data_IF_684269465702
#
_entry.id   IF_684269465702
#
_cell.length_a   1.000
_cell.length_b   1.000
_cell.length_c   1.000
_cell.angle_alpha   90.00
_cell.angle_beta   90.00
_cell.angle_gamma   90.00
#
_symmetry.space_group_name_H-M   'P 1'
#
loop_
_entity.id
_entity.type
_entity.pdbx_description
1 polymer ?
#
# COMPACT_ATOMS: atom_id res chain seq x y z
N UNK A 1 -6.94 12.18 63.27
CA UNK A 1 -5.96 12.01 64.32
C UNK A 1 -4.35 11.76 63.55
N UNK A 2 -3.51 12.46 63.97
CA UNK A 2 -2.40 12.11 63.85
C UNK A 2 -1.56 11.87 62.32
N UNK A 3 -0.40 11.76 62.40
CA UNK A 3 0.47 13.60 62.25
C UNK A 3 1.37 13.42 61.54
N UNK A 4 1.89 14.30 61.11
CA UNK A 4 3.34 14.95 61.13
C UNK A 4 3.76 16.36 60.51
N UNK A 5 4.70 16.57 61.31
CA UNK A 5 4.73 18.33 61.14
C UNK A 5 6.52 18.45 61.05
N UNK A 6 6.82 19.82 60.38
CA UNK A 6 8.03 20.33 60.18
C UNK A 6 9.01 20.31 58.81
N UNK A 7 8.86 21.40 57.73
CA UNK A 7 9.22 22.37 57.83
C UNK A 7 10.87 22.74 57.61
N UNK A 8 10.99 23.20 56.96
CA UNK A 8 12.86 23.94 56.45
C UNK A 8 13.09 24.57 54.90
N UNK A 9 13.58 25.95 55.05
CA UNK A 9 13.37 26.54 53.55
C UNK A 9 14.70 26.73 52.95
N UNK A 10 15.18 27.20 51.67
CA UNK A 10 16.19 27.64 51.69
C UNK A 10 16.91 26.72 50.24
N UNK A 11 17.27 27.22 49.35
CA UNK A 11 17.01 28.47 48.20
C UNK A 11 17.02 28.29 46.77
N UNK A 12 16.70 29.44 45.91
CA UNK A 12 16.76 30.11 45.21
C UNK A 12 18.18 30.27 44.03
N UNK A 13 18.08 29.77 43.18
CA UNK A 13 19.21 30.43 42.53
C UNK A 13 19.04 30.00 40.85
N UNK A 14 18.19 31.17 40.11
CA UNK A 14 18.15 31.17 38.21
C UNK A 14 19.77 31.74 37.92
N UNK A 15 20.12 31.09 37.03
CA UNK A 15 20.97 31.90 36.38
C UNK A 15 20.45 31.60 34.48
N UNK A 16 20.06 32.44 34.12
CA UNK A 16 19.84 33.25 32.30
C UNK A 16 21.53 33.42 32.15
N UNK A 17 22.09 33.04 30.97
CA UNK A 17 23.03 34.44 30.33
C UNK A 17 22.98 34.24 28.63
N UNK A 18 23.29 35.65 28.34
CA UNK A 18 22.56 36.16 26.96
C UNK A 18 23.49 36.37 26.09
N UNK A 19 23.83 36.20 25.09
CA UNK A 19 24.52 37.17 24.15
C UNK A 19 25.86 37.49 23.90
N UNK A 20 26.19 37.34 22.60
CA UNK A 20 27.41 37.86 21.63
C UNK A 20 27.37 37.54 20.71
N UNK A 21 26.90 37.61 19.41
CA UNK A 21 27.39 39.03 17.61
C UNK A 21 28.49 39.03 18.11
N UNK A 22 29.10 39.01 17.00
CA UNK A 22 29.98 39.55 16.21
C UNK A 22 29.87 39.43 14.59
N UNK A 23 29.94 40.85 14.24
CA UNK A 23 29.52 41.29 12.47
C UNK A 23 31.40 41.94 12.17
N UNK A 24 32.13 41.45 11.65
CA UNK A 24 32.83 42.70 10.35
C UNK A 24 31.92 42.27 8.90
N UNK A 25 32.46 43.56 8.48
CA UNK A 25 32.09 44.03 6.98
C UNK A 25 33.35 44.68 6.37
N UNK A 26 33.72 44.47 5.12
CA UNK A 26 34.44 45.50 4.27
C UNK A 26 34.70 45.11 2.82
N UNK A 27 34.36 44.58 2.07
CA UNK A 27 34.98 45.55 0.20
C UNK A 27 35.71 44.97 -0.53
N UNK A 28 35.50 44.94 -1.54
CA UNK A 28 36.19 44.66 -2.97
C UNK A 28 37.48 44.53 -3.66
N UNK A 29 37.60 43.83 -4.76
CA UNK A 29 38.62 43.88 -5.34
C UNK A 29 38.31 43.06 -6.69
N UNK A 30 37.82 43.49 -7.91
CA UNK A 30 37.46 43.11 -9.41
C UNK A 30 38.74 42.98 -9.98
N UNK A 31 39.27 41.40 -10.40
CA UNK A 31 40.17 41.37 -11.90
C UNK A 31 39.50 39.95 -12.57
N UNK A 32 39.41 40.57 -13.82
CA UNK A 32 39.38 39.21 -15.31
C UNK A 32 40.40 38.15 -15.42
N UNK A 33 39.85 36.60 -15.63
CA UNK A 33 40.84 36.61 -16.89
C UNK A 33 39.44 34.89 -17.14
N UNK A 34 39.80 35.07 -18.36
CA UNK A 34 39.34 34.17 -19.43
C UNK A 34 40.68 33.79 -20.30
N UNK A 35 40.61 32.29 -20.91
CA UNK A 35 40.24 31.54 -21.51
C UNK A 35 40.06 30.50 -21.25
N UNK A 36 39.87 28.98 -21.29
CA UNK A 36 40.23 27.97 -22.25
C UNK A 36 38.97 27.27 -22.21
N UNK A 37 38.77 26.82 -23.71
CA UNK A 37 37.89 26.00 -24.48
C UNK A 37 37.98 24.80 -24.22
N UNK A 38 37.34 23.83 -23.48
CA UNK A 38 37.41 22.20 -24.07
C UNK A 38 36.07 21.31 -23.67
N UNK A 39 34.96 21.25 -25.01
CA UNK A 39 34.69 19.80 -24.87
C UNK A 39 33.53 19.75 -24.37
N UNK A 40 32.28 20.28 -24.98
CA UNK A 40 30.57 19.98 -25.31
C UNK A 40 30.86 18.62 -25.68
N UNK A 41 30.69 17.53 -24.86
CA UNK A 41 30.12 16.70 -25.84
C UNK A 41 30.33 15.49 -24.25
N UNK A 42 29.26 15.11 -23.28
CA UNK A 42 28.48 14.22 -22.29
C UNK A 42 27.42 14.44 -21.63
N UNK A 43 26.74 14.72 -22.40
CA UNK A 43 24.77 14.83 -22.00
C UNK A 43 24.74 13.43 -22.51
N UNK A 44 25.15 12.25 -21.17
CA UNK A 44 24.91 11.28 -20.84
C UNK A 44 23.46 10.77 -20.17
N UNK A 45 22.28 10.97 -20.77
CA UNK A 45 21.30 10.16 -20.11
C UNK A 45 21.26 10.03 -18.97
N UNK A 46 20.70 10.44 -17.59
CA UNK A 46 20.13 10.44 -16.69
C UNK A 46 18.73 9.81 -16.75
N UNK A 47 18.84 8.26 -17.01
CA UNK A 47 17.48 7.74 -16.58
C UNK A 47 16.71 8.71 -15.09
N UNK A 48 15.38 9.13 -15.56
CA UNK A 48 15.36 9.64 -14.21
C UNK A 48 14.05 8.90 -13.79
N UNK A 49 14.67 8.16 -12.58
CA UNK A 49 13.60 7.42 -11.64
C UNK A 49 12.81 8.72 -11.45
N UNK A 50 11.23 8.43 -11.84
CA UNK A 50 10.69 9.38 -11.39
C UNK A 50 10.15 9.42 -9.74
N UNK A 51 10.74 10.69 -9.51
CA UNK A 51 10.87 11.48 -8.29
C UNK A 51 9.69 11.40 -7.91
N UNK A 52 9.63 10.89 -6.80
CA UNK A 52 8.64 11.03 -5.71
C UNK A 52 8.90 12.45 -5.20
N UNK A 53 7.05 13.28 -4.42
CA UNK A 53 8.09 14.61 -3.85
C UNK A 53 6.56 14.59 -2.94
N UNK A 54 7.15 15.24 -1.39
CA UNK A 54 6.12 15.04 -0.52
C UNK A 54 5.54 16.39 -0.22
N UNK A 55 4.25 15.91 -0.51
CA UNK A 55 3.38 16.98 -0.82
C UNK A 55 2.77 17.56 0.26
N UNK A 56 2.13 19.29 0.28
CA UNK A 56 1.18 19.34 1.52
C UNK A 56 -0.36 19.00 1.36
N UNK A 57 -0.87 19.44 2.13
CA UNK A 57 -2.28 18.95 2.39
C UNK A 57 -3.33 19.38 1.50
N UNK A 58 -2.89 20.14 0.85
CA UNK A 58 -3.76 21.18 -0.14
C UNK A 58 -3.48 20.42 -2.17
N UNK A 59 -2.14 19.90 -2.03
CA UNK A 59 -1.75 19.62 -3.23
C UNK A 59 -1.89 18.38 -3.70
N UNK A 60 -1.34 17.10 -2.40
CA UNK A 60 -1.86 15.54 -2.16
C UNK A 60 -3.00 15.11 -3.11
N UNK A 61 -4.26 15.47 -2.53
CA UNK A 61 -5.40 14.74 -3.43
C UNK A 61 -6.11 16.06 -4.20
N UNK A 62 -6.87 16.28 -5.25
CA UNK A 62 -7.78 17.43 -5.71
C UNK A 62 -9.00 17.46 -4.54
N UNK A 63 -9.18 18.64 -4.16
CA UNK A 63 -10.23 18.56 -3.19
C UNK A 63 -11.62 18.92 -4.36
N UNK A 64 -12.77 18.63 -3.95
CA UNK A 64 -13.68 18.94 -4.73
C UNK A 64 -14.13 20.52 -5.30
N UNK A 65 -14.85 20.37 -5.98
CA UNK A 65 -15.00 21.94 -6.60
C UNK A 65 -16.54 21.93 -6.80
N UNK A 66 -17.49 22.79 -5.89
CA UNK A 66 -18.72 23.13 -6.12
C UNK A 66 -19.15 23.48 -7.43
N UNK A 67 -18.28 24.19 -8.19
CA UNK A 67 -18.24 24.82 -9.68
C UNK A 67 -18.06 23.74 -11.28
N UNK A 68 -17.58 22.44 -10.43
CA UNK A 68 -16.98 21.04 -11.14
C UNK A 68 -17.91 19.41 -10.86
N UNK A 69 -17.73 20.01 -9.16
CA UNK A 69 -18.61 18.65 -8.90
C UNK A 69 -20.18 18.45 -8.38
N UNK A 70 -21.01 20.10 -9.01
CA UNK A 70 -21.96 20.26 -8.09
C UNK A 70 -22.05 21.56 -7.09
N UNK A 71 -22.74 21.77 -6.83
CA UNK A 71 -23.07 22.97 -5.31
C UNK A 71 -23.21 22.00 -4.22
N UNK A 72 -23.62 20.57 -4.22
CA UNK A 72 -23.89 19.90 -3.21
C UNK A 72 -22.64 18.98 -3.28
N UNK A 73 -21.56 18.99 -3.39
CA UNK A 73 -20.12 18.79 -3.41
C UNK A 73 -19.65 18.22 -2.30
N UNK A 74 -19.82 19.49 -1.12
CA UNK A 74 -19.32 19.43 0.55
C UNK A 74 -20.28 19.16 1.24
N UNK A 75 -21.41 19.09 0.70
CA UNK A 75 -22.92 18.70 1.59
C UNK A 75 -23.03 17.54 2.32
N UNK A 76 -23.41 17.32 4.04
CA UNK A 76 -23.11 16.39 4.75
C UNK A 76 -24.50 15.71 4.01
N UNK A 77 -25.16 14.36 3.87
CA UNK A 77 -25.87 13.19 3.46
C UNK A 77 -26.84 13.99 4.25
N UNK A 78 -27.95 14.09 3.52
CA UNK A 78 -29.37 14.67 4.41
C UNK A 78 -30.33 13.40 4.74
N UNK A 79 -30.31 12.14 4.18
CA UNK A 79 -31.03 11.03 4.31
C UNK A 79 -30.50 10.14 5.23
N UNK A 80 -29.41 10.63 6.05
CA UNK A 80 -28.42 9.88 6.88
C UNK A 80 -29.01 9.07 8.25
N UNK A 81 -29.25 8.30 8.38
CA UNK A 81 -30.17 7.69 9.78
C UNK A 81 -29.13 7.60 10.99
N UNK A 82 -27.72 6.95 10.13
CA UNK A 82 -27.23 6.43 11.24
C UNK A 82 -26.31 7.44 11.97
N UNK A 83 -26.10 7.71 13.19
CA UNK A 83 -25.50 8.22 14.15
C UNK A 83 -24.46 7.94 15.17
N UNK A 84 -23.17 8.35 15.66
CA UNK A 84 -22.79 8.07 16.50
C UNK A 84 -23.45 8.31 17.86
N UNK A 85 -22.64 7.60 19.04
CA UNK A 85 -23.19 7.69 20.40
C UNK A 85 -23.18 9.18 20.73
N UNK A 86 -23.51 9.41 21.69
CA UNK A 86 -23.88 11.40 22.46
C UNK A 86 -22.27 10.65 23.12
N UNK A 87 -21.53 10.30 23.08
CA UNK A 87 -20.04 9.82 23.88
C UNK A 87 -18.68 9.95 22.98
N UNK A 88 -19.05 9.57 21.46
CA UNK A 88 -18.51 9.46 20.45
C UNK A 88 -17.45 11.05 20.20
N UNK A 89 -16.29 11.10 21.55
CA UNK A 89 -15.39 12.40 21.02
C UNK A 89 -14.71 11.64 20.63
N UNK A 90 -14.06 12.76 19.79
CA UNK A 90 -12.64 12.24 18.76
C UNK A 90 -11.82 13.76 18.99
N UNK A 91 -10.12 13.73 19.08
CA UNK A 91 -9.13 15.17 19.08
C UNK A 91 -9.92 15.88 17.67
N UNK A 92 -10.27 17.09 17.98
CA UNK A 92 -10.79 18.10 16.78
C UNK A 92 -9.31 19.03 16.13
N UNK A 93 -9.04 18.87 17.22
CA UNK A 93 -7.84 20.52 17.83
C UNK A 93 -6.39 19.99 16.96
N UNK A 94 -5.98 19.17 17.01
CA UNK A 94 -4.61 18.90 16.71
C UNK A 94 -4.56 19.00 14.92
N UNK A 95 -3.60 19.38 14.18
CA UNK A 95 -3.32 19.38 12.81
C UNK A 95 -3.36 17.74 12.41
N UNK A 96 -4.32 17.68 11.31
CA UNK A 96 -4.64 15.74 10.89
C UNK A 96 -3.72 15.09 10.33
N UNK A 97 -2.77 16.45 9.03
CA UNK A 97 -1.83 15.93 7.96
C UNK A 97 -0.76 15.89 8.70
N UNK A 98 0.12 14.79 7.87
CA UNK A 98 1.51 14.74 8.03
C UNK A 98 1.83 14.28 9.30
N UNK A 99 1.31 13.43 9.87
CA UNK A 99 1.32 12.51 11.08
C UNK A 99 1.23 11.61 11.26
N UNK A 100 1.74 11.04 10.21
CA UNK A 100 1.75 9.49 9.52
C UNK A 100 2.61 8.55 9.42
N UNK A 101 3.34 7.39 9.69
CA UNK A 101 4.35 7.17 9.58
C UNK A 101 4.15 6.20 7.94
N UNK A 102 5.39 6.81 7.45
CA UNK A 102 5.10 6.30 5.68
C UNK A 102 5.39 4.40 5.20
N UNK A 103 5.05 4.13 4.04
CA UNK A 103 4.71 2.71 4.17
C UNK A 103 5.10 2.42 2.92
N UNK A 104 6.04 1.43 2.12
CA UNK A 104 6.09 0.86 1.09
C UNK A 104 4.94 -0.10 0.49
N UNK A 105 4.58 -1.09 1.22
CA UNK A 105 3.52 -2.24 1.42
C UNK A 105 3.52 -2.03 2.46
N UNK A 106 1.58 -2.71 2.29
CA UNK A 106 0.57 -2.54 3.36
C UNK A 106 -0.25 -4.09 2.90
N UNK A 107 0.48 -4.96 3.89
CA UNK A 107 0.05 -6.41 3.73
C UNK A 107 -1.21 -6.65 4.72
N UNK A 108 -2.08 -7.07 4.11
CA UNK A 108 -3.39 -7.49 4.78
C UNK A 108 -3.99 -9.00 5.40
N UNK A 109 -3.80 -9.56 6.68
CA UNK A 109 -3.81 -11.14 6.64
C UNK A 109 -4.88 -11.15 7.30
N UNK A 110 -5.67 -12.33 6.23
CA UNK A 110 -7.56 -12.70 6.83
C UNK A 110 -7.14 -13.28 8.01
N UNK A 111 -8.03 -13.11 9.14
CA UNK A 111 -8.37 -13.65 10.28
C UNK A 111 -9.59 -13.99 10.36
N UNK A 112 -10.81 -13.32 9.42
CA UNK A 112 -12.39 -13.31 9.94
C UNK A 112 -12.78 -13.11 11.41
N UNK A 113 -11.69 -11.90 12.45
CA UNK A 113 -12.35 -11.73 13.20
C UNK A 113 -12.22 -10.12 13.04
N UNK A 114 -13.06 -9.50 13.85
CA UNK A 114 -13.63 -7.77 14.16
C UNK A 114 -12.54 -7.21 14.95
N UNK A 115 -11.80 -7.94 15.76
CA UNK A 115 -11.16 -7.52 16.98
C UNK A 115 -9.85 -8.25 16.90
N UNK A 116 -8.72 -7.86 17.87
CA UNK A 116 -7.43 -8.11 17.75
C UNK A 116 -6.62 -8.14 19.30
N UNK A 117 -6.02 -8.40 19.32
CA UNK A 117 -5.08 -8.09 20.82
C UNK A 117 -4.30 -7.18 20.15
N UNK A 118 -3.79 -5.78 21.17
CA UNK A 118 -3.23 -4.83 21.07
C UNK A 118 -2.34 -5.00 19.71
N UNK A 119 -1.28 -5.41 20.02
CA UNK A 119 -0.22 -5.46 18.46
C UNK A 119 -0.50 -7.20 18.09
N UNK A 120 -0.95 -6.78 16.78
CA UNK A 120 -1.52 -7.97 15.71
C UNK A 120 0.03 -9.30 15.98
N UNK A 121 1.20 -8.70 16.33
CA UNK A 121 1.99 -9.48 15.75
C UNK A 121 2.25 -10.42 17.14
N UNK A 122 1.40 -10.31 18.69
CA UNK A 122 1.12 -10.93 19.64
C UNK A 122 0.01 -11.93 19.47
N UNK A 123 -0.59 -12.16 18.60
CA UNK A 123 -1.48 -13.21 18.17
C UNK A 123 -0.67 -14.62 17.83
N UNK A 124 -0.14 -14.97 18.55
CA UNK A 124 0.58 -16.48 18.78
C UNK A 124 0.27 -17.78 17.63
N UNK A 125 0.95 -17.75 17.29
CA UNK A 125 1.00 -19.19 16.03
C UNK A 125 0.08 -18.56 14.50
N UNK A 126 0.12 -17.28 14.74
CA UNK A 126 -0.11 -16.33 13.47
C UNK A 126 0.71 -16.08 12.26
N UNK A 127 0.18 -16.12 10.93
CA UNK A 127 1.31 -15.51 10.08
C UNK A 127 1.88 -14.02 10.50
N UNK A 128 1.13 -13.18 11.56
CA UNK A 128 1.11 -11.63 11.88
C UNK A 128 2.64 -11.73 12.92
N UNK A 129 2.38 -12.77 13.49
CA UNK A 129 3.22 -13.33 14.54
C UNK A 129 4.98 -13.80 13.67
N UNK A 130 5.13 -14.53 12.91
CA UNK A 130 6.02 -14.99 12.33
C UNK A 130 6.12 -14.37 10.98
N UNK A 131 5.45 -12.91 10.28
CA UNK A 131 6.28 -11.96 9.50
C UNK A 131 7.00 -10.97 10.85
N UNK A 132 6.47 -11.04 12.27
CA UNK A 132 7.37 -9.73 12.80
C UNK A 132 8.62 -10.85 12.99
N UNK A 133 8.61 -11.73 13.82
CA UNK A 133 9.40 -12.55 14.43
C UNK A 133 10.27 -13.05 13.33
N UNK A 134 9.90 -13.28 12.27
CA UNK A 134 10.90 -14.47 11.46
C UNK A 134 12.50 -13.25 11.15
N UNK A 135 12.43 -12.31 11.30
CA UNK A 135 13.65 -11.81 11.37
C UNK A 135 14.21 -10.93 9.81
N UNK A 136 13.50 -11.72 8.82
CA UNK A 136 13.28 -11.19 7.51
C UNK A 136 12.71 -9.90 7.33
N UNK A 137 13.42 -9.02 6.95
CA UNK A 137 12.78 -7.48 6.22
C UNK A 137 12.43 -7.58 5.06
N UNK A 138 11.38 -6.48 4.78
CA UNK A 138 11.21 -6.60 3.40
C UNK A 138 12.25 -5.57 2.82
N UNK A 139 12.95 -6.15 1.22
CA UNK A 139 13.94 -4.95 1.39
C UNK A 139 12.95 -3.72 0.25
N UNK A 140 11.89 -3.62 -0.46
CA UNK A 140 11.36 -2.88 -0.91
C UNK A 140 10.74 -2.00 -0.03
N UNK A 141 10.79 -1.70 1.38
CA UNK A 141 11.09 -0.90 1.89
C UNK A 141 10.27 -1.13 3.35
N UNK A 142 9.70 -0.06 3.77
CA UNK A 142 8.91 -0.04 4.98
C UNK A 142 7.26 -0.96 4.84
N UNK A 143 7.17 -2.26 5.48
CA UNK A 143 6.07 -3.02 5.41
C UNK A 143 5.13 -2.53 6.63
N UNK A 144 3.63 -2.02 6.65
CA UNK A 144 2.72 -1.60 7.67
C UNK A 144 1.98 -3.37 7.18
N UNK A 145 2.02 -3.77 8.54
CA UNK A 145 1.51 -5.56 8.45
C UNK A 145 -0.62 -4.94 9.43
N UNK A 146 -1.31 -5.82 8.88
CA UNK A 146 -2.41 -4.93 9.54
C UNK A 146 -3.16 -6.63 9.82
N UNK A 147 -3.60 -6.93 10.04
CA UNK A 147 -5.02 -7.98 10.38
C UNK A 147 -6.26 -7.69 9.89
N UNK A 148 -7.03 -8.72 9.33
CA UNK A 148 -8.52 -8.08 9.08
C UNK A 148 -9.38 -9.24 8.90
N UNK A 149 -10.83 -9.26 8.53
CA UNK A 149 -12.08 -9.68 8.79
C UNK A 149 -11.96 -10.00 7.65
N UNK A 150 -11.14 -10.19 6.37
CA UNK A 150 -11.34 -10.99 5.61
C UNK A 150 -11.41 -12.40 5.53
N UNK A 151 -12.65 -13.21 4.55
CA UNK A 151 -12.47 -14.57 5.00
C UNK A 151 -11.42 -15.04 5.37
N UNK A 152 -11.11 -16.33 5.91
CA UNK A 152 -10.13 -17.33 6.06
C UNK A 152 -10.59 -18.62 4.96
N UNK A 153 -9.89 -19.56 4.39
CA UNK A 153 -10.08 -20.39 3.21
C UNK A 153 -10.88 -21.49 4.59
N UNK A 154 -11.87 -21.99 3.80
CA UNK A 154 -12.67 -23.20 4.92
C UNK A 154 -12.10 -24.02 5.45
N UNK A 155 -10.73 -24.34 4.89
CA UNK A 155 -9.64 -25.10 5.41
C UNK A 155 -8.94 -25.11 6.88
N UNK A 156 -9.00 -23.34 6.71
CA UNK A 156 -8.21 -22.64 8.10
C UNK A 156 -8.45 -23.37 9.40
N UNK A 157 -9.54 -23.49 10.00
CA UNK A 157 -10.45 -24.24 11.02
C UNK A 157 -10.10 -25.82 10.86
N UNK A 158 -9.45 -26.33 10.45
CA UNK A 158 -9.28 -28.27 9.73
C UNK A 158 -7.65 -28.40 10.28
N UNK A 159 -6.85 -26.68 10.07
CA UNK A 159 -5.58 -27.59 10.67
C UNK A 159 -5.34 -26.67 12.34
N UNK A 160 -4.40 -27.10 13.16
CA UNK A 160 -3.80 -27.23 14.65
C UNK A 160 -3.42 -25.07 14.27
N UNK A 161 -3.33 -24.84 15.75
CA UNK A 161 -2.86 -23.59 15.79
C UNK A 161 -1.61 -23.85 15.35
N UNK A 162 -1.00 -22.32 15.03
CA UNK A 162 0.58 -22.06 14.34
C UNK A 162 0.57 -23.28 12.90
N UNK A 163 -0.37 -23.46 12.13
CA UNK A 163 -0.64 -24.40 10.97
C UNK A 163 -1.31 -24.03 10.26
N UNK A 164 -2.23 -22.95 10.34
CA UNK A 164 -3.27 -22.42 9.90
C UNK A 164 -3.15 -21.64 8.19
N UNK A 165 -3.72 -22.18 7.32
CA UNK A 165 -3.58 -21.34 6.31
C UNK A 165 -4.44 -20.17 6.02
N UNK A 166 -4.09 -18.90 5.49
CA UNK A 166 -4.74 -18.28 5.77
C UNK A 166 -4.62 -17.31 4.41
N UNK A 167 -5.28 -15.87 3.81
CA UNK A 167 -4.86 -15.31 2.65
C UNK A 167 -4.16 -13.88 2.93
N UNK A 168 -3.63 -13.51 1.92
CA UNK A 168 -2.94 -12.66 2.27
C UNK A 168 -3.37 -11.70 1.30
N UNK A 169 -3.42 -10.07 1.44
CA UNK A 169 -3.76 -9.50 0.58
C UNK A 169 -2.38 -8.10 0.97
N UNK A 170 -1.86 -7.83 -0.45
CA UNK A 170 -0.93 -6.55 -0.65
C UNK A 170 -1.34 -5.76 -1.24
N UNK A 171 -1.32 -4.39 -0.62
CA UNK A 171 -0.94 -3.18 -1.15
C UNK A 171 0.30 -2.65 -1.45
N UNK A 172 0.02 -1.52 -2.43
CA UNK A 172 -0.47 -1.03 -3.41
C UNK A 172 -0.72 -2.18 -4.79
N UNK A 173 -0.42 -3.08 -4.84
CA UNK A 173 -0.41 -4.05 -6.15
C UNK A 173 -1.50 -4.89 -6.09
N UNK A 174 -2.37 -4.70 -5.16
CA UNK A 174 -3.72 -5.42 -5.36
C UNK A 174 -3.53 -6.88 -5.72
N UNK A 175 -2.18 -7.31 -5.38
CA UNK A 175 -1.94 -8.96 -5.23
C UNK A 175 -2.40 -9.67 -3.60
N UNK A 176 -3.27 -10.59 -3.91
CA UNK A 176 -3.87 -11.69 -2.87
C UNK A 176 -2.57 -12.55 -2.89
N UNK A 177 -2.64 -13.06 -2.40
CA UNK A 177 -1.86 -14.46 -2.14
C UNK A 177 -2.13 -15.60 -1.25
N UNK A 178 -2.48 -16.68 -1.30
CA UNK A 178 -3.59 -17.25 -0.74
C UNK A 178 -2.53 -18.81 -0.39
N UNK A 179 -3.40 -19.50 1.15
CA UNK A 179 -2.58 -20.62 1.26
C UNK A 179 -1.10 -20.25 2.21
N UNK A 180 -1.62 -19.06 2.71
CA UNK A 180 -0.18 -18.24 3.47
C UNK A 180 -0.03 -18.91 4.82
N UNK A 181 0.57 -19.97 5.38
CA UNK A 181 0.73 -20.40 6.57
C UNK A 181 2.07 -19.42 7.72
N UNK A 182 2.09 -19.72 8.62
CA UNK A 182 3.36 -19.23 9.81
C UNK A 182 4.87 -19.41 9.08
N UNK A 183 5.04 -20.88 8.65
CA UNK A 183 5.85 -20.95 8.06
C UNK A 183 6.20 -20.48 7.06
N UNK A 184 5.69 -20.23 6.25
CA UNK A 184 5.60 -19.82 4.74
C UNK A 184 5.51 -18.05 4.83
N UNK A 185 5.58 -17.31 6.25
CA UNK A 185 5.68 -15.99 6.30
C UNK A 185 7.30 -15.44 5.06
N UNK A 186 8.21 -16.07 5.43
CA UNK A 186 9.65 -15.47 4.57
C UNK A 186 9.31 -15.33 3.14
N UNK A 187 8.35 -16.65 2.86
CA UNK A 187 8.29 -16.74 1.55
C UNK A 187 7.33 -15.93 0.54
N UNK A 188 6.92 -15.76 1.61
CA UNK A 188 5.37 -14.47 1.45
C UNK A 188 6.35 -13.22 1.10
N UNK A 189 7.16 -12.51 2.20
CA UNK A 189 8.17 -11.12 1.64
C UNK A 189 8.94 -11.57 0.73
N UNK A 190 9.67 -12.51 0.77
CA UNK A 190 11.13 -12.84 -0.41
C UNK A 190 10.65 -13.07 -1.89
N UNK A 191 9.25 -13.40 -2.31
CA UNK A 191 8.53 -14.02 -3.43
C UNK A 191 7.27 -12.85 -3.94
N UNK A 192 7.03 -12.61 -2.80
CA UNK A 192 5.56 -11.18 -3.25
C UNK A 192 5.67 -9.98 -2.54
N UNK A 193 6.18 -9.60 -1.33
CA UNK A 193 6.12 -8.39 -0.92
C UNK A 193 7.09 -7.79 -1.66
N UNK A 194 8.67 -8.18 -1.82
CA UNK A 194 9.87 -7.90 -1.89
C UNK A 194 9.73 -7.55 -3.58
N UNK A 195 8.86 -8.32 -4.26
CA UNK A 195 8.61 -7.92 -5.60
C UNK A 195 7.37 -6.97 -5.98
N UNK A 196 6.34 -6.49 -4.77
CA UNK A 196 5.13 -5.92 -5.41
C UNK A 196 5.41 -4.58 -5.65
N UNK A 197 4.70 -3.78 -6.66
CA UNK A 197 4.43 -2.60 -6.79
C UNK A 197 4.49 -1.62 -5.02
N UNK A 198 5.33 -0.90 -4.86
CA UNK A 198 5.10 -0.02 -3.58
C UNK A 198 4.24 1.36 -3.91
N UNK A 199 4.25 2.07 -2.71
CA UNK A 199 3.32 3.50 -2.94
C UNK A 199 4.41 4.04 -3.64
N UNK A 200 5.68 4.40 -3.90
CA UNK A 200 6.14 5.27 -5.12
C UNK A 200 6.76 3.87 -6.31
N UNK A 201 6.11 3.27 -6.41
CA UNK A 201 6.69 2.54 -7.86
C UNK A 201 5.87 3.27 -9.15
N UNK A 202 6.15 3.67 -9.75
CA UNK A 202 5.66 4.61 -10.84
C UNK A 202 4.46 3.73 -11.76
N UNK A 203 3.19 4.48 -12.09
CA UNK A 203 2.42 3.29 -13.08
C UNK A 203 2.82 3.35 -14.09
N UNK A 204 3.65 4.01 -15.23
CA UNK A 204 3.46 4.43 -16.43
C UNK A 204 5.03 4.21 -16.90
N UNK A 205 6.03 3.40 -16.19
CA UNK A 205 7.07 3.18 -16.64
C UNK A 205 7.12 1.92 -17.48
N UNK A 206 7.64 1.70 -19.06
CA UNK A 206 7.76 0.36 -19.25
C UNK A 206 8.10 -0.26 -18.57
N UNK A 207 8.37 -1.71 -18.27
CA UNK A 207 8.95 -2.86 -17.55
C UNK A 207 10.53 -2.75 -17.59
N UNK A 208 11.61 -2.25 -17.08
CA UNK A 208 12.27 -2.38 -17.23
C UNK A 208 13.10 -3.39 -17.30
N UNK A 209 13.14 -4.56 -18.57
CA UNK A 209 13.38 -5.86 -18.70
C UNK A 209 15.07 -5.76 -17.85
N UNK A 210 14.76 -6.66 -16.73
CA UNK A 210 15.88 -6.98 -15.87
C UNK A 210 17.03 -7.77 -17.08
N UNK A 211 17.82 -6.21 -16.85
CA UNK A 211 19.26 -6.69 -17.56
C UNK A 211 19.77 -7.82 -17.53
N UNK A 212 19.45 -9.01 -18.16
CA UNK A 212 20.10 -10.56 -17.15
C UNK A 212 21.93 -10.02 -16.69
N UNK A 213 22.39 -10.70 -16.16
CA UNK A 213 23.89 -10.33 -15.83
C UNK A 213 24.39 -10.04 -16.84
N UNK A 214 25.16 -9.27 -17.87
CA UNK A 214 25.99 -9.25 -18.98
C UNK A 214 27.14 -10.43 -17.85
N UNK A 215 27.62 -11.44 -18.32
CA UNK A 215 28.61 -12.10 -17.40
C UNK A 215 30.10 -11.89 -18.96
N UNK A 216 30.94 -11.27 -18.69
CA UNK A 216 31.65 -10.68 -19.37
C UNK A 216 33.20 -11.81 -19.12
N UNK A 217 32.61 -12.60 -20.45
CA UNK A 217 33.38 -13.73 -20.61
C UNK A 217 34.57 -13.25 -21.63
N UNK A 218 35.35 -12.36 -21.30
CA UNK A 218 36.41 -12.37 -22.09
C UNK A 218 38.29 -12.63 -21.20
N UNK A 219 38.33 -14.12 -21.10
CA UNK A 219 39.72 -14.35 -21.19
C UNK A 219 40.28 -15.35 -22.07
N UNK A 220 40.92 -15.64 -23.34
CA UNK A 220 41.34 -16.58 -23.81
C UNK A 220 42.35 -17.69 -23.04
N UNK A 221 42.28 -19.06 -23.23
CA UNK A 221 42.95 -20.56 -23.18
C UNK A 221 43.23 -21.07 -24.49
N UNK A 222 44.95 -20.79 -24.91
CA UNK A 222 45.09 -21.08 -26.17
C UNK A 222 45.42 -22.99 -25.90
N UNK A 223 45.07 -23.65 -27.38
CA UNK A 223 46.00 -24.94 -27.46
C UNK A 223 46.30 -26.06 -27.08
N UNK A 224 45.32 -27.07 -27.40
CA UNK A 224 46.02 -28.36 -28.37
C UNK A 224 44.69 -29.18 -28.57
N UNK A 225 44.86 -29.49 -30.02
CA UNK A 225 44.34 -30.95 -30.11
C UNK A 225 44.96 -32.08 -30.38
N UNK A 226 44.69 -33.25 -30.92
CA UNK A 226 43.84 -34.31 -31.17
C UNK A 226 43.81 -35.49 -31.05
N UNK A 227 42.99 -36.50 -30.77
CA UNK A 227 43.00 -38.02 -30.40
C UNK A 227 41.64 -39.10 -30.88
N UNK A 228 41.65 -39.44 -32.03
CA UNK A 228 40.59 -40.11 -32.54
C UNK A 228 40.16 -41.37 -31.95
N UNK A 229 38.49 -41.87 -32.06
CA UNK A 229 38.33 -43.12 -32.96
C UNK A 229 36.55 -43.24 -32.27
N UNK A 230 35.91 -43.16 -33.42
CA UNK A 230 34.69 -44.03 -33.44
C UNK A 230 34.49 -45.02 -33.21
N UNK A 231 33.11 -45.71 -32.79
CA UNK A 231 32.37 -45.99 -33.79
C UNK A 231 31.32 -46.30 -33.29
N UNK A 232 30.26 -45.96 -33.81
CA UNK A 232 28.51 -46.12 -34.50
C UNK A 232 27.77 -47.36 -33.62
N UNK A 233 26.52 -46.92 -33.72
CA UNK A 233 25.53 -48.27 -34.14
C UNK A 233 23.88 -47.40 -33.29
N UNK A 234 22.99 -46.56 -34.13
CA UNK A 234 22.00 -46.86 -34.05
C UNK A 234 20.84 -46.75 -32.59
N UNK A 235 20.06 -45.81 -33.01
CA UNK A 235 18.20 -45.53 -32.02
C UNK A 235 17.64 -44.50 -32.33
N UNK A 236 17.11 -43.96 -33.57
CA UNK A 236 15.63 -43.32 -33.98
C UNK A 236 15.39 -42.36 -32.48
N UNK A 237 15.06 -41.40 -32.96
CA UNK A 237 13.85 -40.29 -33.40
C UNK A 237 14.56 -39.01 -33.21
N UNK A 238 13.43 -38.40 -34.21
CA UNK A 238 13.83 -36.50 -34.96
C UNK A 238 12.61 -36.18 -34.30
N UNK A 239 13.44 -34.91 -33.68
CA UNK A 239 13.19 -33.68 -33.16
C UNK A 239 11.70 -32.85 -33.49
N UNK A 240 11.57 -32.86 -32.90
CA UNK A 240 9.75 -31.97 -33.04
C UNK A 240 10.12 -30.75 -31.27
N UNK A 241 10.87 -30.27 -31.10
CA UNK A 241 11.10 -29.80 -29.77
C UNK A 241 10.43 -28.02 -30.15
N UNK A 242 9.31 -28.43 -29.82
CA UNK A 242 8.67 -27.16 -30.10
C UNK A 242 9.20 -26.17 -28.21
N UNK A 243 10.19 -25.18 -28.46
CA UNK A 243 11.00 -24.49 -27.43
C UNK A 243 9.51 -23.82 -27.27
N UNK A 244 8.97 -24.35 -25.82
CA UNK A 244 7.90 -23.12 -25.11
C UNK A 244 9.05 -22.51 -23.99
N UNK A 245 8.73 -21.26 -23.82
CA UNK A 245 9.84 -21.05 -23.26
C UNK A 245 9.38 -21.49 -21.73
N UNK A 246 10.27 -21.91 -21.07
CA UNK A 246 9.97 -22.57 -19.46
C UNK A 246 9.74 -21.68 -18.58
N UNK A 247 8.17 -20.97 -18.35
CA UNK A 247 8.09 -20.25 -17.12
C UNK A 247 8.71 -20.54 -15.75
N UNK A 248 9.52 -19.60 -15.29
CA UNK A 248 10.29 -19.61 -13.95
C UNK A 248 9.18 -19.87 -13.16
N UNK A 249 9.44 -21.22 -12.28
CA UNK A 249 7.71 -21.58 -11.45
C UNK A 249 8.88 -20.70 -9.97
N UNK A 250 8.14 -19.88 -9.48
CA UNK A 250 8.58 -19.70 -8.19
C UNK A 250 8.70 -20.73 -6.69
N UNK A 251 9.96 -20.73 -6.61
CA UNK A 251 10.51 -21.88 -6.03
C UNK A 251 9.61 -22.14 -4.47
N UNK A 252 8.05 -21.48 -4.21
CA UNK A 252 8.02 -21.67 -3.16
C UNK A 252 6.35 -22.29 -3.68
N UNK A 253 5.45 -22.79 -2.41
CA UNK A 253 3.85 -23.66 -2.88
C UNK A 253 2.92 -22.25 -2.75
N UNK A 254 3.34 -21.46 -2.39
CA UNK A 254 2.27 -20.00 -2.21
C UNK A 254 1.69 -19.60 -3.87
N UNK A 255 -0.02 -19.31 -3.68
CA UNK A 255 -0.47 -19.19 -4.93
C UNK A 255 -0.74 -18.05 -5.44
N UNK A 256 -0.52 -16.60 -6.05
CA UNK A 256 -1.30 -15.60 -5.57
C UNK A 256 -2.15 -15.05 -7.32
N UNK A 257 -2.63 -14.78 -7.23
CA UNK A 257 -4.27 -13.96 -8.08
C UNK A 257 -4.14 -12.39 -8.14
N UNK A 258 -4.65 -12.08 -8.63
CA UNK A 258 -5.21 -10.35 -8.71
C UNK A 258 -6.38 -10.44 -7.67
N UNK A 259 -6.48 -9.34 -7.23
CA UNK A 259 -7.76 -8.71 -6.19
C UNK A 259 -8.33 -8.08 -7.27
N UNK A 260 -9.85 -8.75 -7.12
CA UNK A 260 -10.67 -8.10 -8.06
C UNK A 260 -10.90 -6.99 -7.79
N UNK A 261 -11.04 -6.32 -7.00
CA UNK A 261 -11.79 -5.03 -6.56
C UNK A 261 -11.16 -4.00 -7.68
N UNK A 262 -11.51 -2.46 -7.85
CA UNK A 262 -11.71 -1.50 -8.39
C UNK A 262 -10.77 -0.79 -7.00
N UNK A 263 -11.82 -0.67 -6.19
CA UNK A 263 -11.10 -0.32 -5.02
C UNK A 263 -11.49 -1.28 -3.49
N UNK A 264 -10.68 -0.89 -2.51
CA UNK A 264 -10.81 -1.42 -0.90
C UNK A 264 -10.67 -0.22 0.35
N UNK A 265 -12.10 -0.07 0.84
CA UNK A 265 -12.24 0.89 2.25
C UNK A 265 -11.74 -0.11 3.65
N UNK A 266 -10.65 0.36 4.04
CA UNK A 266 -10.17 -0.08 5.33
C UNK A 266 -10.23 1.03 6.19
N UNK A 267 -11.27 -0.38 7.06
CA UNK A 267 -11.71 0.90 8.69
C UNK A 267 -11.03 -0.27 9.70
N UNK A 268 -10.32 0.83 11.01
CA UNK A 268 -9.82 0.40 11.73
C UNK A 268 -10.95 0.09 12.91
N UNK A 269 -10.78 -0.85 13.31
CA UNK A 269 -12.53 -2.09 14.34
C UNK A 269 -11.89 -1.63 15.23
N UNK A 270 -10.32 -2.17 15.78
CA UNK A 270 -10.11 -2.60 16.82
C UNK A 270 -9.99 -2.29 18.64
N UNK A 271 -11.36 -2.31 19.11
CA UNK A 271 -11.70 -2.05 20.07
C UNK A 271 -10.89 -1.92 21.42
N UNK A 272 -10.33 -3.31 21.26
CA UNK A 272 -9.22 -3.24 22.72
C UNK A 272 -8.56 -2.68 22.54
N UNK A 273 -7.66 -1.75 21.02
CA UNK A 273 -6.90 -0.42 21.44
C UNK A 273 -7.57 0.64 21.57
N UNK A 274 -9.02 0.97 20.96
CA UNK A 274 -9.87 1.97 21.54
C UNK A 274 -11.37 1.68 20.86
N UNK A 275 -11.66 1.65 21.97
CA UNK A 275 -13.65 1.44 21.86
C UNK A 275 -14.21 2.18 20.87
N UNK A 276 -13.68 3.44 20.42
CA UNK A 276 -14.44 4.13 19.54
C UNK A 276 -14.29 3.80 18.46
N UNK A 277 -12.82 2.82 17.74
CA UNK A 277 -12.80 2.10 16.85
C UNK A 277 -13.36 1.24 16.44
N UNK A 278 -13.49 0.30 17.41
CA UNK A 278 -14.78 -0.46 17.56
C UNK A 278 -16.42 -0.38 17.30
N UNK A 279 -16.65 0.91 17.61
CA UNK A 279 -17.64 1.86 17.83
C UNK A 279 -18.25 1.87 16.57
N UNK A 280 -17.01 2.85 15.33
CA UNK A 280 -17.56 3.84 14.11
C UNK A 280 -17.29 2.28 13.30
N UNK A 281 -16.27 1.77 12.87
CA UNK A 281 -16.27 0.91 12.02
C UNK A 281 -17.46 -0.07 11.51
N UNK A 282 -18.63 -0.48 11.74
CA UNK A 282 -19.49 -1.11 12.01
C UNK A 282 -20.72 -0.25 11.04
N UNK A 283 -21.17 1.12 12.24
CA UNK A 283 -21.73 2.00 11.74
C UNK A 283 -20.85 2.84 10.40
N UNK A 284 -19.94 2.62 9.91
CA UNK A 284 -19.20 3.54 8.91
C UNK A 284 -19.80 2.74 7.81
N UNK A 285 -19.38 1.22 7.97
CA UNK A 285 -19.70 0.14 6.80
C UNK A 285 -21.00 -0.13 6.58
N UNK A 286 -21.65 0.05 7.33
CA UNK A 286 -23.53 0.11 7.22
C UNK A 286 -23.72 1.50 5.93
N UNK A 287 -23.14 2.53 6.73
CA UNK A 287 -23.42 3.69 5.59
C UNK A 287 -22.66 3.79 4.20
N UNK A 288 -21.52 3.22 4.26
CA UNK A 288 -20.86 2.94 2.87
C UNK A 288 -21.84 1.63 1.70
N UNK A 289 -22.16 0.73 2.66
CA UNK A 289 -22.64 -0.40 2.24
C UNK A 289 -24.00 0.28 1.31
N UNK A 290 -25.05 1.28 2.06
CA UNK A 290 -25.67 1.53 1.48
C UNK A 290 -25.79 2.59 0.49
N UNK A 291 -24.65 3.54 0.10
CA UNK A 291 -24.43 4.32 -0.59
C UNK A 291 -23.92 3.61 -1.68
N UNK A 292 -22.89 1.94 -1.70
CA UNK A 292 -22.54 1.54 -2.93
C UNK A 292 -23.84 0.81 -3.70
N UNK A 293 -24.63 0.11 -2.85
CA UNK A 293 -25.53 -0.95 -3.34
C UNK A 293 -26.38 -0.61 -4.44
N UNK A 294 -26.82 0.92 -4.49
CA UNK A 294 -27.44 1.40 -5.10
C UNK A 294 -26.79 1.37 -6.85
N UNK A 295 -25.23 1.64 -7.04
CA UNK A 295 -24.66 2.30 -8.01
C UNK A 295 -24.08 0.75 -8.35
N UNK A 296 -24.45 -0.94 -7.68
CA UNK A 296 -23.67 -1.86 -7.96
C UNK A 296 -22.83 -2.27 -7.50
N UNK A 297 -21.78 -1.27 -6.71
CA UNK A 297 -20.72 -1.52 -6.54
C UNK A 297 -20.28 -1.96 -5.15
N UNK A 298 -21.24 -2.67 -4.47
CA UNK A 298 -21.06 -3.39 -3.10
C UNK A 298 -20.14 -4.85 -3.46
N UNK A 299 -19.33 -5.07 -2.58
CA UNK A 299 -19.20 -6.05 -2.53
C UNK A 299 -18.53 -6.72 -1.74
N UNK A 300 -19.35 -8.07 -0.86
CA UNK A 300 -19.23 -8.34 0.58
C UNK A 300 -18.50 -8.90 0.35
N UNK A 301 -17.57 -10.02 1.70
CA UNK A 301 -16.77 -11.05 1.99
C UNK A 301 -16.42 -11.85 0.90
N UNK A 302 -17.55 -12.43 0.46
CA UNK A 302 -17.31 -13.50 0.00
C UNK A 302 -17.80 -13.29 -1.83
N UNK A 303 -17.69 -11.83 -1.92
CA UNK A 303 -17.96 -11.61 -3.54
C UNK A 303 -16.90 -11.27 -4.23
N UNK A 304 -16.83 -12.52 -4.99
CA UNK A 304 -14.84 -12.30 -6.27
C UNK A 304 -15.58 -11.92 -7.76
N UNK A 305 -16.92 -11.21 -7.57
CA UNK A 305 -17.18 -10.44 -8.88
C UNK A 305 -15.79 -9.54 -9.46
N UNK A 306 -15.06 -9.19 -10.34
CA UNK A 306 -14.67 -8.21 -10.84
C UNK A 306 -15.10 -6.95 -10.53
N UNK A 307 -14.40 -5.70 -10.28
CA UNK A 307 -15.03 -4.38 -9.97
C UNK A 307 -15.12 -4.51 -8.84
N UNK A 308 -16.16 -3.03 -8.70
CA UNK A 308 -16.88 -2.55 -7.11
C UNK A 308 -15.70 -2.54 -6.16
N UNK A 309 -16.15 -2.57 -4.89
CA UNK A 309 -15.49 -2.23 -3.69
C UNK A 309 -15.68 -3.15 -2.85
N UNK A 310 -14.70 -3.53 -2.10
CA UNK A 310 -14.79 -4.47 -1.06
C UNK A 310 -14.52 -4.14 0.20
N UNK A 311 -14.94 -3.98 1.28
CA UNK A 311 -15.06 -3.07 3.09
C UNK A 311 -14.94 -4.15 3.82
N UNK A 312 -13.35 -3.69 4.30
CA UNK A 312 -12.58 -4.69 5.57
C UNK A 312 -12.30 -3.85 6.83
N UNK A 313 -12.78 -4.60 7.39
CA UNK A 313 -12.05 -4.16 8.97
C UNK A 313 -10.36 -4.91 9.20
N UNK A 314 -9.71 -3.46 9.54
CA UNK A 314 -8.76 -4.21 10.02
C UNK A 314 -8.05 -3.75 11.54
N UNK A 315 -7.13 -4.03 12.08
CA UNK A 315 -6.40 -3.77 13.33
C UNK A 315 -5.88 -2.32 13.36
N UNK A 316 -5.56 -1.99 14.54
CA UNK A 316 -4.85 -0.19 14.62
C UNK A 316 -3.60 0.11 13.83
N UNK A 317 -4.36 1.25 12.85
CA UNK A 317 -3.25 1.57 12.19
C UNK A 317 -2.36 2.99 12.48
N UNK A 318 -2.80 3.26 14.16
CA UNK A 318 -2.15 4.58 14.65
C UNK A 318 -3.41 5.39 14.45
N UNK A 319 -2.95 6.88 15.28
CA UNK A 319 -4.09 8.14 15.03
C UNK A 319 -5.12 7.65 16.03
N UNK A 320 -4.64 6.76 17.13
CA UNK A 320 -6.11 6.28 17.77
C UNK A 320 -7.23 7.63 18.43
N UNK A 321 -6.26 8.65 18.74
CA UNK A 321 -7.18 10.41 19.30
C UNK A 321 -8.21 10.51 18.29
N UNK A 322 -7.92 10.78 16.86
CA UNK A 322 -8.82 11.10 16.13
C UNK A 322 -9.71 10.11 15.54
N UNK A 323 -9.57 8.61 15.97
CA UNK A 323 -10.21 7.35 15.81
C UNK A 323 -11.46 7.40 14.14
N UNK A 324 -12.33 6.58 14.01
CA UNK A 324 -12.47 6.67 12.60
C UNK A 324 -11.86 6.30 11.71
N UNK A 325 -10.85 5.88 11.83
CA UNK A 325 -9.96 5.81 10.60
C UNK A 325 -10.42 5.33 9.24
N UNK A 326 -10.15 5.75 8.01
CA UNK A 326 -10.61 4.91 6.80
C UNK A 326 -9.24 5.19 5.56
N UNK A 327 -8.96 4.15 5.38
CA UNK A 327 -8.19 4.17 4.27
C UNK A 327 -8.68 3.61 3.04
N UNK A 328 -8.55 4.33 1.85
CA UNK A 328 -9.30 4.22 0.43
C UNK A 328 -7.80 3.97 -0.40
N UNK A 329 -7.97 2.66 -1.05
CA UNK A 329 -6.82 2.07 -1.83
C UNK A 329 -7.44 1.88 -3.24
N UNK A 330 -7.70 2.50 -4.31
CA UNK A 330 -8.60 2.99 -5.44
C UNK A 330 -7.80 2.48 -6.90
N UNK A 331 -8.06 1.72 -7.62
CA UNK A 331 -7.57 1.90 -9.31
C UNK A 331 -7.69 2.96 -10.03
N UNK A 332 -7.10 3.29 -10.69
CA UNK A 332 -7.06 4.68 -11.59
C UNK A 332 -8.83 4.29 -12.58
N UNK A 333 -8.48 3.58 -13.14
CA UNK A 333 -9.83 2.85 -14.28
C UNK A 333 -11.15 1.62 -13.05
N UNK A 334 -11.94 2.48 -12.62
CA UNK A 334 -12.70 2.08 -12.03
C UNK A 334 -13.76 0.91 -12.53
N UNK A 335 -13.86 0.63 -13.93
CA UNK A 335 -14.40 -0.05 -14.97
C UNK A 335 -13.71 -0.69 -15.92
N UNK A 336 -12.38 -0.43 -15.46
CA UNK A 336 -11.43 -1.60 -16.05
C UNK A 336 -12.47 -3.30 -16.11
N UNK A 337 -12.52 -3.86 -15.50
CA UNK A 337 -13.11 -5.06 -15.76
C UNK A 337 -13.92 -5.37 -16.84
N UNK A 338 -15.01 -4.44 -16.79
CA UNK A 338 -15.99 -4.58 -18.06
C UNK A 338 -15.21 -4.28 -19.43
N UNK A 339 -14.08 -3.48 -19.30
CA UNK A 339 -13.26 -3.49 -20.85
C UNK A 339 -13.00 -4.56 -21.31
N UNK A 340 -12.02 -5.57 -20.21
CA UNK A 340 -11.70 -6.68 -20.07
C UNK A 340 -12.83 -8.09 -20.38
N UNK A 341 -13.58 -8.17 -19.99
CA UNK A 341 -14.83 -8.48 -20.37
C UNK A 341 -15.65 -8.72 -21.48
N UNK A 342 -15.31 -7.43 -22.60
CA UNK A 342 -16.07 -6.88 -23.75
C UNK A 342 -14.61 -7.54 -24.73
N UNK A 343 -13.07 -7.43 -24.65
CA UNK A 343 -12.07 -7.87 -25.13
C UNK A 343 -12.36 -9.46 -25.00
N UNK A 344 -12.64 -9.92 -24.07
CA UNK A 344 -13.01 -11.81 -24.11
C UNK A 344 -14.24 -12.22 -24.80
N UNK A 345 -15.20 -11.44 -25.15
CA UNK A 345 -16.14 -11.71 -25.44
C UNK A 345 -16.16 -11.40 -27.00
N UNK A 346 -14.62 -11.43 -27.90
CA UNK A 346 -14.55 -10.48 -29.03
C UNK A 346 -13.65 -11.23 -29.93
N UNK A 347 -12.73 -11.84 -28.88
CA UNK A 347 -11.29 -13.08 -29.38
C UNK A 347 -12.29 -14.52 -29.20
N UNK A 348 -13.12 -14.93 -30.65
CA UNK A 348 -13.10 -15.55 -31.26
C UNK A 348 -12.56 -16.10 -32.70
N UNK A 349 -11.20 -15.57 -32.40
CA UNK A 349 -9.98 -15.98 -33.83
C UNK A 349 -8.29 -15.63 -32.94
N UNK A 350 -7.66 -16.67 -33.11
CA UNK A 350 -5.96 -16.36 -32.91
C UNK A 350 -5.75 -15.49 -32.23
N UNK A 351 -5.29 -15.65 -30.67
CA UNK A 351 -3.97 -15.64 -30.44
C UNK A 351 -4.27 -16.03 -29.34
N UNK A 352 -3.46 -16.75 -28.63
CA UNK A 352 -3.29 -17.63 -27.21
C UNK A 352 -1.76 -16.39 -26.44
N UNK A 353 -1.94 -15.27 -26.45
CA UNK A 353 -1.38 -14.11 -25.67
C UNK A 353 -0.67 -14.74 -24.39
N UNK A 354 -0.04 -15.13 -23.92
CA UNK A 354 0.99 -15.52 -22.57
C UNK A 354 -0.04 -14.73 -21.25
N UNK A 355 -0.37 -15.76 -20.48
CA UNK A 355 -1.44 -14.93 -19.45
C UNK A 355 -0.41 -14.51 -18.23
N UNK A 356 0.86 -14.47 -18.20
CA UNK A 356 1.41 -14.25 -17.22
C UNK A 356 2.91 -13.06 -16.80
N UNK A 357 2.24 -11.91 -17.36
CA UNK A 357 2.92 -10.75 -17.16
C UNK A 357 1.54 -9.11 -17.55
N UNK A 358 0.34 -9.41 -17.05
CA UNK A 358 -0.63 -8.80 -16.99
C UNK A 358 -0.59 -8.26 -15.15
N UNK A 359 0.45 -7.69 -14.96
CA UNK A 359 0.13 -7.13 -13.57
C UNK A 359 -0.14 -5.77 -13.60
N UNK A 360 -1.50 -5.78 -12.64
CA UNK A 360 -2.67 -5.03 -12.66
C UNK A 360 -1.68 -4.08 -12.22
N UNK A 361 -1.95 -2.81 -12.62
CA UNK A 361 -1.40 -1.42 -12.33
C UNK A 361 -1.36 -1.30 -10.77
N UNK A 362 -2.51 -2.30 -10.11
CA UNK A 362 -2.81 -1.52 -8.38
C UNK A 362 -3.47 -0.56 -8.45
N UNK A 363 -3.48 -0.14 -6.77
CA UNK A 363 -4.13 1.00 -6.32
C UNK A 363 -3.38 2.43 -6.97
N UNK A 364 -3.80 2.95 -7.58
CA UNK A 364 -2.90 4.47 -8.19
C UNK A 364 -2.56 5.60 -6.86
N UNK A 365 -3.92 5.63 -5.90
CA UNK A 365 -4.13 6.42 -4.90
C UNK A 365 -4.25 5.46 -3.51
N UNK A 366 -3.78 5.95 -2.15
CA UNK A 366 -3.91 5.23 -1.28
C UNK A 366 -4.54 6.91 -0.37
N UNK A 367 -5.70 6.92 -0.16
CA UNK A 367 -6.03 8.34 0.48
C UNK A 367 -6.51 7.96 2.59
N UNK A 368 -5.46 8.66 3.23
CA UNK A 368 -5.92 8.20 4.79
C UNK A 368 -6.98 8.84 5.12
N UNK A 369 -8.15 9.10 5.87
CA UNK A 369 -8.76 9.79 6.16
C UNK A 369 -9.13 9.21 7.62
N UNK A 370 -9.66 10.35 8.64
CA UNK A 370 -9.77 10.13 9.97
C UNK A 370 -10.88 11.01 10.40
N UNK A 371 -11.74 10.89 11.67
CA UNK A 371 -12.98 11.89 12.15
C UNK A 371 -13.89 11.72 11.47
N UNK A 372 -14.23 10.76 10.61
CA UNK A 372 -14.87 10.37 9.38
C UNK A 372 -16.43 9.73 10.39
N UNK A 373 -17.68 10.96 9.94
CA UNK A 373 -18.75 10.27 10.31
C UNK A 373 -19.33 9.88 9.52
N UNK A 374 -20.84 9.18 9.88
CA UNK A 374 -21.96 8.68 8.80
C UNK A 374 -22.04 9.65 8.07
N UNK A 375 -22.34 11.11 8.08
CA UNK A 375 -22.89 11.73 7.18
C UNK A 375 -21.79 12.34 6.02
N UNK A 376 -20.58 11.70 6.19
CA UNK A 376 -19.48 11.64 5.04
C UNK A 376 -19.71 10.79 4.16
N UNK A 377 -20.42 9.69 4.32
CA UNK A 377 -19.66 8.50 3.82
C UNK A 377 -20.06 8.69 2.32
N UNK A 378 -21.52 9.68 2.32
CA UNK A 378 -21.84 9.68 0.39
C UNK A 378 -20.98 10.41 -0.15
N UNK A 379 -19.86 11.58 0.29
CA UNK A 379 -19.58 12.14 -0.35
C UNK A 379 -18.34 11.62 -0.82
N UNK A 380 -17.47 10.36 0.67
CA UNK A 380 -16.54 10.03 0.24
C UNK A 380 -16.41 8.77 -0.85
N UNK A 381 -17.56 8.19 -0.98
CA UNK A 381 -17.90 7.36 -2.29
C UNK A 381 -18.08 8.11 -3.42
N UNK A 382 -18.97 8.76 -3.37
CA UNK A 382 -18.95 9.91 -4.87
C UNK A 382 -17.94 10.23 -4.91
N UNK A 383 -16.71 10.92 -4.09
CA UNK A 383 -15.55 11.82 -5.02
C UNK A 383 -14.50 10.92 -4.50
N UNK A 384 -14.24 10.82 -3.27
CA UNK A 384 -12.99 9.72 -2.95
C UNK A 384 -12.59 8.79 -3.94
N UNK A 385 -13.60 7.59 -3.25
CA UNK A 385 -13.41 5.80 -3.90
C UNK A 385 -13.51 6.37 -5.43
N UNK A 386 -14.60 7.22 -5.92
CA UNK A 386 -14.91 6.70 -7.71
C UNK A 386 -14.23 7.92 -8.63
N UNK A 387 -13.75 9.33 -7.40
CA UNK A 387 -12.85 10.03 -8.46
C UNK A 387 -11.38 10.75 -7.58
N UNK A 388 -11.03 9.93 -6.50
CA UNK A 388 -9.51 10.37 -6.24
C UNK A 388 -9.60 11.46 -5.69
N UNK A 389 -10.33 12.21 -5.18
CA UNK A 389 -10.75 13.82 -4.89
C UNK A 389 -10.96 13.47 -3.22
N UNK A 390 -10.92 14.78 -2.79
CA UNK A 390 -11.24 14.81 -0.88
C UNK A 390 -12.48 16.21 -0.84
N UNK A 391 -13.04 15.26 0.18
CA UNK A 391 -14.47 16.40 0.53
C UNK A 391 -14.04 17.48 1.25
N UNK A 392 -13.54 17.03 2.69
CA UNK A 392 -12.87 18.06 3.72
C UNK A 392 -11.49 17.59 4.20
N UNK A 393 -10.22 18.10 3.47
CA UNK A 393 -8.97 17.52 3.39
C UNK A 393 -8.91 18.54 4.87
N UNK A 394 -8.68 19.51 5.04
CA UNK A 394 -8.62 20.72 6.25
C UNK A 394 -9.13 19.61 7.61
N UNK A 395 -10.13 19.05 7.44
CA UNK A 395 -10.57 18.34 9.15
C UNK A 395 -10.26 16.62 9.09
N UNK A 396 -10.14 15.84 7.68
CA UNK A 396 -10.28 14.40 7.87
C UNK A 396 -9.22 13.95 7.16
N UNK A 397 -8.33 14.68 6.20
CA UNK A 397 -7.07 14.05 5.68
C UNK A 397 -6.02 14.16 6.64
N UNK A 398 -5.28 13.22 6.71
CA UNK A 398 -4.34 12.74 7.56
C UNK A 398 -2.87 12.46 6.47
N UNK A 399 -3.23 11.96 5.35
CA UNK A 399 -2.12 11.91 4.70
C UNK A 399 -2.32 10.60 3.43
N UNK A 400 -1.29 10.16 2.46
CA UNK A 400 -1.84 9.06 1.71
C UNK A 400 -0.41 9.05 0.51
N UNK A 401 -0.74 8.60 -0.93
CA UNK A 401 0.23 8.84 -1.64
C UNK A 401 -1.12 8.57 -3.18
N UNK A 402 -0.44 9.29 -3.79
CA UNK A 402 -0.71 9.29 -5.79
C UNK A 402 0.28 9.07 -6.38
N UNK A 403 0.50 7.77 -6.79
CA UNK A 403 1.34 7.13 -7.99
C UNK A 403 1.32 7.89 -9.21
N UNK A 404 0.26 8.60 -9.25
CA UNK A 404 -0.49 9.39 -11.15
C UNK A 404 0.51 10.67 -11.22
N UNK A 405 0.75 11.09 -9.90
CA UNK A 405 1.07 12.33 -9.76
C UNK A 405 2.39 12.90 -8.87
N UNK A 406 2.92 11.44 -8.96
CA UNK A 406 4.23 10.96 -7.61
C UNK A 406 4.85 11.81 -6.84
N UNK A 407 3.18 11.86 -5.93
CA UNK A 407 2.93 12.26 -4.65
C UNK A 407 3.12 11.73 -3.38
N UNK A 408 3.46 11.57 -2.10
CA UNK A 408 3.66 11.35 -0.81
C UNK A 408 3.12 12.40 0.41
N UNK A 409 2.88 11.83 1.35
CA UNK A 409 2.93 12.66 2.60
C UNK A 409 3.65 13.01 3.43
N UNK A 410 4.77 11.89 3.44
CA UNK A 410 5.85 11.71 4.17
C UNK A 410 7.15 11.57 3.75
#
# INVERSE_FOLDING_TARGET
>A
MQAFLKRGLSSLSLSASSSRSNLTTSTDGQINDIPAEADTDDELKAETQAAFTTASEDVLFPKVRPELDGEDCDRDCASCTIRYPAKFVVDLEDKLYGNVAGWATHVLIATGKTDWVRDVADEKGSVMEAVEKSGVKPVNGTLKLSASNMPVPDEYHMYPEGEQPTTALILPAFTIVDNVTPALAPDLIHHFVDKAATTTTPLNQPPLLNKAPVVDTTEPIEDAEPGSQSPSISGSNIEGAHDVPAATKIPTPLLSRPCPHAAVILLCSQRTRDARCGQSAPLLRREFERHLRPLGLYRDLHDERPGGVGIYFISHVGGHKYSANVMVYRRRDFEWYKKEAQKKGQEDDDDRGDGINGGSEGAVQGIWLARIRPEDCEGIIKYTVLKGKVVKPDTQLRGGFDRERGLISW
#
